data_IF_126651350655
#
_entry.id   IF_126651350655
#
_cell.length_a   1.000
_cell.length_b   1.000
_cell.length_c   1.000
_cell.angle_alpha   90.00
_cell.angle_beta   90.00
_cell.angle_gamma   90.00
#
_symmetry.space_group_name_H-M   'P 1'
#
loop_
_entity.id
_entity.type
_entity.pdbx_description
1 polymer ?
#
# COMPACT_ATOMS: atom_id res chain seq x y z
N UNK A 1 11.75 13.25 5.10
CA UNK A 1 12.16 11.98 4.48
C UNK A 1 12.09 12.92 3.26
N UNK A 2 13.32 13.33 2.62
CA UNK A 2 13.79 13.92 1.92
C UNK A 2 14.74 13.47 0.88
N UNK A 3 14.24 13.43 -0.64
CA UNK A 3 15.29 12.62 -1.55
C UNK A 3 15.77 13.76 -2.30
N UNK A 4 16.85 13.85 -2.29
CA UNK A 4 17.82 15.05 -3.16
C UNK A 4 16.90 14.90 -4.77
N UNK A 5 16.81 16.47 -5.28
CA UNK A 5 16.39 16.48 -6.41
C UNK A 5 14.76 16.52 -6.44
N UNK A 6 13.65 15.95 -5.41
CA UNK A 6 12.59 15.96 -5.63
C UNK A 6 11.74 16.65 -4.53
N UNK A 7 10.45 17.57 -5.20
CA UNK A 7 9.98 18.45 -4.56
C UNK A 7 8.83 17.66 -3.33
N UNK A 8 9.59 18.54 -2.43
CA UNK A 8 8.80 17.71 -1.24
C UNK A 8 7.46 17.56 -1.04
N UNK A 9 6.61 18.16 -1.85
CA UNK A 9 5.48 17.93 -1.85
C UNK A 9 5.04 17.06 -3.12
N UNK A 10 5.76 16.18 -3.78
CA UNK A 10 5.40 14.78 -4.03
C UNK A 10 5.86 13.66 -3.68
N UNK A 11 6.53 13.97 -2.80
CA UNK A 11 6.79 12.51 -1.74
C UNK A 11 6.32 11.92 -1.17
N UNK A 12 5.11 12.92 -0.42
CA UNK A 12 4.08 12.11 0.33
C UNK A 12 2.77 12.04 -0.95
N UNK A 13 2.28 11.20 -1.52
CA UNK A 13 0.96 10.94 -2.93
C UNK A 13 0.08 11.27 -2.34
N UNK A 14 -0.15 11.49 -1.06
CA UNK A 14 -1.31 12.14 -0.04
C UNK A 14 -1.74 13.87 -0.71
N UNK A 15 -1.01 14.18 -0.84
CA UNK A 15 -0.84 15.53 -1.33
C UNK A 15 -1.16 16.13 -2.63
N UNK A 16 -0.89 14.82 -3.03
CA UNK A 16 -1.02 15.16 -4.93
C UNK A 16 -2.75 15.10 -5.29
N UNK A 17 -3.76 14.43 -4.19
CA UNK A 17 -4.88 14.63 -3.60
C UNK A 17 -5.71 16.30 -3.31
N UNK A 18 -6.87 16.50 -4.38
CA UNK A 18 -7.91 17.57 -3.77
C UNK A 18 -8.40 17.26 -2.35
N UNK A 19 -8.61 15.88 -2.94
CA UNK A 19 -9.45 15.55 -1.43
C UNK A 19 -9.03 14.21 -0.53
N UNK A 20 -8.41 14.60 0.42
CA UNK A 20 -7.26 13.39 1.19
C UNK A 20 -8.11 12.23 1.22
N UNK A 21 -9.67 12.10 1.76
CA UNK A 21 -10.38 10.89 1.41
C UNK A 21 -10.51 10.36 0.11
N UNK A 22 -10.13 10.64 -0.77
CA UNK A 22 -10.21 9.83 -1.87
C UNK A 22 -8.83 9.22 -2.22
N UNK A 23 -7.75 9.41 -1.74
CA UNK A 23 -6.64 9.24 -1.57
C UNK A 23 -7.22 7.95 -0.35
N UNK A 24 -7.40 8.00 0.75
CA UNK A 24 -8.09 6.64 1.84
C UNK A 24 -8.54 5.73 0.71
N UNK A 25 -10.11 6.14 -0.02
CA UNK A 25 -10.71 4.85 -0.14
C UNK A 25 -9.94 4.24 -1.54
N UNK A 26 -8.89 5.03 -2.41
CA UNK A 26 -8.11 4.35 -3.12
C UNK A 26 -6.93 3.53 -2.56
N UNK A 27 -6.29 4.06 -1.56
CA UNK A 27 -5.02 3.39 -0.65
C UNK A 27 -5.90 2.09 -0.33
N UNK A 28 -7.06 2.12 0.33
CA UNK A 28 -7.86 1.19 0.56
C UNK A 28 -8.46 -0.16 -0.12
N UNK A 29 -8.48 0.35 -1.41
CA UNK A 29 -9.36 -0.34 -2.40
C UNK A 29 -7.55 -1.28 -2.64
N UNK A 30 -6.98 -0.48 -2.87
CA UNK A 30 -5.28 -0.80 -3.42
C UNK A 30 -4.60 -2.44 -2.41
N UNK A 31 -4.99 -1.75 -1.39
CA UNK A 31 -4.35 -2.53 -0.36
C UNK A 31 -5.13 -3.92 -0.41
N UNK A 32 -6.60 -3.97 -0.63
CA UNK A 32 -7.40 -4.42 -0.45
C UNK A 32 -7.19 -5.78 -1.53
N UNK A 33 -6.97 -5.63 -3.06
CA UNK A 33 -6.41 -6.24 -4.21
C UNK A 33 -5.15 -6.82 -3.69
N UNK A 34 -4.18 -6.20 -3.32
CA UNK A 34 -2.65 -6.69 -2.85
C UNK A 34 -3.05 -8.29 -1.97
N UNK A 35 -3.59 -8.04 -0.90
CA UNK A 35 -4.37 -8.94 0.14
C UNK A 35 -4.44 -9.79 -0.59
N UNK A 36 -5.70 -9.99 -1.70
CA UNK A 36 -6.48 -10.85 -1.96
C UNK A 36 -5.53 -11.51 -3.07
N UNK A 37 -4.96 -11.00 -3.75
CA UNK A 37 -4.00 -11.97 -4.88
C UNK A 37 -3.16 -12.59 -4.12
N UNK A 38 -2.30 -11.78 -2.81
CA UNK A 38 -1.31 -12.48 -1.86
C UNK A 38 -1.59 -13.72 -1.19
N UNK A 39 -2.79 -13.90 -0.90
CA UNK A 39 -3.48 -15.39 -0.23
C UNK A 39 -3.22 -16.38 -1.31
N UNK A 40 -3.12 -16.39 -2.55
CA UNK A 40 -2.98 -17.43 -3.31
C UNK A 40 -1.42 -17.78 -3.63
N UNK A 41 -0.71 -17.25 -3.44
CA UNK A 41 1.01 -17.61 -2.97
C UNK A 41 1.38 -18.21 -1.42
N UNK A 42 0.24 -17.55 -0.72
CA UNK A 42 0.78 -17.85 0.99
C UNK A 42 -0.17 -18.90 1.13
N UNK A 43 -1.32 -19.02 0.33
CA UNK A 43 -1.55 -20.68 0.72
C UNK A 43 -0.52 -21.84 0.11
N UNK A 44 0.46 -21.46 -0.65
CA UNK A 44 1.14 -22.72 -1.00
C UNK A 44 2.15 -23.03 -0.60
N UNK A 45 3.13 -21.71 -0.42
CA UNK A 45 3.83 -21.67 0.07
C UNK A 45 4.33 -20.81 1.73
N UNK A 46 4.58 -21.51 2.32
CA UNK A 46 5.42 -21.27 3.75
C UNK A 46 5.87 -20.49 4.02
N UNK A 47 7.25 -19.60 3.37
CA UNK A 47 7.89 -18.57 3.33
C UNK A 47 6.45 -17.28 2.64
N UNK A 48 5.74 -17.75 1.82
CA UNK A 48 4.80 -16.69 1.66
C UNK A 48 4.25 -15.98 2.53
N UNK A 49 3.48 -17.23 3.66
CA UNK A 49 2.95 -16.83 4.86
C UNK A 49 3.22 -15.95 5.39
N UNK A 50 4.83 -16.26 5.88
CA UNK A 50 5.57 -15.25 7.07
C UNK A 50 5.70 -14.24 6.25
N UNK A 51 5.09 -13.87 5.24
CA UNK A 51 5.34 -12.18 4.35
C UNK A 51 3.70 -11.54 5.17
N UNK A 52 2.61 -12.10 4.90
CA UNK A 52 1.29 -11.40 4.91
C UNK A 52 1.81 -10.52 5.87
N UNK A 53 2.14 -10.70 6.93
CA UNK A 53 2.56 -9.71 8.09
C UNK A 53 3.19 -8.33 8.01
N UNK A 54 3.74 -8.75 6.56
CA UNK A 54 4.63 -7.32 6.13
C UNK A 54 3.81 -6.88 5.11
N UNK A 55 2.64 -6.75 4.52
CA UNK A 55 1.82 -6.56 3.70
C UNK A 55 1.10 -5.57 3.67
N UNK A 56 0.10 -4.70 3.03
CA UNK A 56 -0.33 -3.67 3.77
C UNK A 56 -1.65 -4.02 4.61
N UNK A 57 -1.52 -3.30 5.38
CA UNK A 57 -2.84 -3.77 6.67
C UNK A 57 -4.22 -2.32 6.27
N UNK A 58 -5.32 -3.11 6.36
CA UNK A 58 -6.32 -2.95 6.35
C UNK A 58 -6.85 -2.49 8.13
N UNK A 59 -7.23 -1.28 8.24
CA UNK A 59 -7.54 -1.17 9.45
C UNK A 59 -9.24 -0.93 9.71
#
# INVERSE_FOLDING_TARGET
MTAEGAHAEILDPRNTYKDPTEWDKRAKALAAKFIENFKKFSATNEECKRLEKYGPHLD
#
